data_IF_989071286070
#
_entry.id   IF_989071286070
#
_cell.length_a   1.000
_cell.length_b   1.000
_cell.length_c   1.000
_cell.angle_alpha   90.00
_cell.angle_beta   90.00
_cell.angle_gamma   90.00
#
_symmetry.space_group_name_H-M   'P 1'
#
loop_
_entity.id
_entity.type
_entity.pdbx_description
1 polymer ?
#
# COMPACT_ATOMS: atom_id res chain seq x y z
N UNK A 1 20.79 13.65 -6.29
CA UNK A 1 21.10 13.14 -7.06
C UNK A 1 19.52 13.08 -7.62
N UNK A 2 18.99 12.97 -8.77
CA UNK A 2 17.76 12.82 -9.53
C UNK A 2 17.49 10.71 -9.55
N UNK A 3 16.08 10.73 -9.63
CA UNK A 3 15.46 9.58 -9.38
C UNK A 3 15.76 9.09 -11.19
N UNK A 4 15.98 9.67 -11.91
CA UNK A 4 16.29 9.60 -13.37
C UNK A 4 17.76 9.40 -13.57
N UNK A 5 19.00 9.97 -12.64
CA UNK A 5 20.00 10.42 -12.99
C UNK A 5 20.40 8.77 -12.36
N UNK A 6 19.55 8.07 -11.16
CA UNK A 6 19.77 6.35 -10.86
C UNK A 6 19.25 5.52 -12.06
N UNK A 7 18.26 5.46 -12.23
CA UNK A 7 17.46 4.77 -13.39
C UNK A 7 18.34 4.80 -14.63
N UNK A 8 18.71 5.55 -15.21
CA UNK A 8 20.16 5.75 -16.20
C UNK A 8 21.11 4.98 -16.21
N UNK A 9 21.71 5.21 -14.80
CA UNK A 9 22.92 4.36 -14.86
C UNK A 9 22.88 2.98 -14.20
N UNK A 10 21.71 2.49 -13.90
CA UNK A 10 21.19 0.83 -13.95
C UNK A 10 20.85 0.47 -15.03
N UNK A 11 20.18 1.21 -16.00
CA UNK A 11 20.61 0.99 -17.21
C UNK A 11 21.43 0.30 -18.29
N UNK A 12 22.73 1.75 -18.08
CA UNK A 12 23.69 1.45 -18.59
C UNK A 12 24.99 0.25 -18.05
N UNK A 13 24.16 0.09 -16.61
CA UNK A 13 25.12 -1.26 -16.04
C UNK A 13 24.64 -2.57 -16.63
N UNK A 14 23.33 -2.59 -16.86
CA UNK A 14 22.45 -4.07 -17.22
C UNK A 14 23.22 -3.86 -18.72
N UNK A 15 23.19 -2.71 -19.55
CA UNK A 15 23.61 -2.98 -20.98
C UNK A 15 25.14 -3.25 -21.12
N UNK A 16 26.07 -2.85 -20.01
CA UNK A 16 27.36 -3.24 -19.88
C UNK A 16 27.57 -4.62 -19.45
N UNK A 17 26.82 -5.35 -18.20
CA UNK A 17 26.95 -6.45 -18.00
C UNK A 17 26.30 -7.70 -18.78
N UNK A 18 25.56 -7.44 -19.95
CA UNK A 18 25.01 -8.18 -20.82
C UNK A 18 25.76 -8.05 -21.96
N UNK A 19 26.84 -7.06 -22.61
CA UNK A 19 27.99 -7.38 -23.15
C UNK A 19 29.39 -7.93 -22.67
N UNK A 20 29.42 -8.25 -21.45
CA UNK A 20 30.70 -8.55 -20.68
C UNK A 20 29.83 -9.97 -20.22
N UNK A 21 29.08 -10.57 -20.60
CA UNK A 21 28.18 -11.88 -20.34
C UNK A 21 28.13 -12.39 -18.61
N UNK A 22 28.37 -11.18 -18.16
CA UNK A 22 28.33 -11.38 -16.54
C UNK A 22 27.39 -12.49 -15.72
N UNK A 23 27.49 -13.43 -15.24
CA UNK A 23 26.61 -14.56 -14.75
C UNK A 23 25.62 -13.52 -13.39
N UNK A 24 24.50 -13.69 -13.39
CA UNK A 24 23.08 -12.55 -12.88
C UNK A 24 23.60 -13.00 -11.07
N UNK A 25 23.12 -12.45 -10.62
CA UNK A 25 23.08 -12.23 -8.84
C UNK A 25 23.80 -11.46 -8.38
N UNK A 26 24.59 -10.43 -9.05
CA UNK A 26 25.18 -9.61 -8.21
C UNK A 26 24.60 -8.19 -8.03
N UNK A 27 23.31 -7.94 -8.23
CA UNK A 27 22.85 -6.73 -8.47
C UNK A 27 21.35 -6.89 -8.70
N UNK A 28 20.37 -6.67 -7.51
CA UNK A 28 19.06 -7.47 -8.41
C UNK A 28 18.18 -6.36 -9.57
N UNK A 29 18.53 -5.20 -9.16
CA UNK A 29 18.31 -4.15 -9.91
C UNK A 29 18.92 -4.47 -11.77
N UNK A 30 19.70 -4.55 -11.43
CA UNK A 30 20.71 -4.21 -12.92
C UNK A 30 19.77 -5.75 -13.04
N UNK A 31 19.71 -7.10 -12.68
CA UNK A 31 19.10 -8.48 -13.21
C UNK A 31 17.77 -7.89 -13.76
N UNK A 32 17.23 -7.00 -13.08
CA UNK A 32 15.70 -6.75 -13.77
C UNK A 32 15.66 -6.45 -15.42
N UNK A 33 16.65 -4.92 -15.15
CA UNK A 33 16.80 -4.21 -16.39
C UNK A 33 17.76 -5.49 -17.32
N UNK A 34 18.28 -6.34 -17.19
CA UNK A 34 19.00 -7.29 -17.97
C UNK A 34 17.56 -8.12 -18.74
N UNK A 35 16.77 -9.06 -17.72
CA UNK A 35 15.94 -9.32 -18.17
C UNK A 35 14.87 -8.17 -19.42
N UNK A 36 14.61 -7.14 -19.19
CA UNK A 36 13.67 -6.21 -19.99
C UNK A 36 14.57 -6.26 -21.14
N UNK A 37 15.43 -5.96 -21.31
CA UNK A 37 16.76 -6.08 -22.34
C UNK A 37 16.34 -7.10 -23.40
N UNK A 38 16.40 -8.26 -22.84
CA UNK A 38 16.42 -9.81 -23.44
C UNK A 38 14.82 -9.85 -23.76
N UNK A 39 14.26 -9.49 -23.39
CA UNK A 39 12.68 -9.23 -23.53
C UNK A 39 12.27 -8.37 -24.79
N UNK A 40 12.99 -7.62 -24.60
CA UNK A 40 12.91 -6.29 -25.99
C UNK A 40 13.69 -6.49 -27.21
N UNK A 41 14.72 -7.18 -26.68
CA UNK A 41 15.66 -8.29 -28.03
C UNK A 41 15.35 -9.84 -28.66
N UNK A 42 14.38 -10.10 -27.38
CA UNK A 42 13.22 -11.37 -28.41
C UNK A 42 12.96 -10.99 -30.06
N UNK A 43 12.60 -11.78 -30.85
CA UNK A 43 11.88 -11.45 -31.93
C UNK A 43 10.61 -11.99 -31.24
N UNK A 44 9.39 -10.91 -31.01
CA UNK A 44 7.96 -11.82 -30.92
C UNK A 44 7.79 -12.61 -32.31
N UNK A 45 7.57 -14.04 -31.85
CA UNK A 45 7.36 -15.15 -32.38
C UNK A 45 6.18 -14.64 -32.95
N UNK A 46 5.72 -15.18 -34.59
CA UNK A 46 5.10 -14.80 -35.69
C UNK A 46 2.95 -14.70 -35.27
N UNK A 47 3.22 -15.50 -33.98
CA UNK A 47 1.85 -15.84 -33.80
C UNK A 47 1.81 -15.63 -32.18
N UNK A 48 1.68 -14.81 -31.37
CA UNK A 48 0.73 -14.78 -29.76
C UNK A 48 0.07 -15.97 -29.85
N UNK A 49 -0.43 -16.40 -29.23
CA UNK A 49 -1.74 -17.57 -28.91
C UNK A 49 -2.95 -16.39 -28.75
N UNK A 50 -4.16 -16.88 -29.58
CA UNK A 50 -5.20 -16.00 -29.89
C UNK A 50 -5.80 -15.57 -27.88
N UNK A 51 -5.36 -16.60 -27.13
CA UNK A 51 -5.74 -15.79 -25.51
C UNK A 51 -5.07 -15.13 -24.73
N UNK A 52 -3.74 -15.18 -25.55
CA UNK A 52 -2.56 -14.42 -24.67
C UNK A 52 -3.29 -13.15 -24.35
N UNK A 53 -3.74 -12.51 -24.81
CA UNK A 53 -4.07 -11.13 -23.90
C UNK A 53 -5.05 -11.31 -23.04
N UNK A 54 -5.89 -12.54 -22.76
CA UNK A 54 -6.93 -12.65 -21.42
C UNK A 54 -6.19 -13.50 -20.34
N UNK A 55 -5.55 -14.64 -20.78
CA UNK A 55 -4.36 -15.11 -19.88
C UNK A 55 -3.82 -13.85 -19.19
N UNK A 56 -3.21 -12.88 -20.20
CA UNK A 56 -2.60 -11.39 -19.19
C UNK A 56 -3.35 -10.56 -18.32
N UNK A 57 -4.17 -10.69 -18.94
CA UNK A 57 -5.05 -9.74 -17.93
C UNK A 57 -5.33 -10.26 -16.72
N UNK A 58 -5.77 -11.64 -16.51
CA UNK A 58 -6.09 -12.52 -15.41
C UNK A 58 -4.79 -12.48 -14.66
N UNK A 59 -3.73 -12.82 -14.81
CA UNK A 59 -2.60 -12.61 -14.31
C UNK A 59 -2.23 -11.19 -13.49
N UNK A 60 -2.46 -10.07 -14.48
CA UNK A 60 -2.38 -8.40 -13.68
C UNK A 60 -3.54 -8.35 -12.60
N UNK A 61 -4.68 -8.80 -13.03
CA UNK A 61 -5.71 -9.26 -12.05
C UNK A 61 -5.43 -9.56 -10.88
N UNK A 62 -4.69 -10.73 -10.97
CA UNK A 62 -4.25 -11.62 -9.79
C UNK A 62 -2.85 -10.99 -8.78
N UNK A 63 -2.04 -9.82 -9.65
CA UNK A 63 -1.00 -9.67 -9.01
C UNK A 63 -1.60 -8.65 -8.15
N UNK A 64 -2.23 -7.58 -8.68
CA UNK A 64 -2.73 -6.15 -8.12
C UNK A 64 -3.66 -6.83 -6.57
N UNK A 65 -4.10 -8.01 -7.12
CA UNK A 65 -4.98 -8.08 -5.59
C UNK A 65 -4.16 -9.08 -4.49
N UNK A 66 -3.10 -9.37 -4.73
CA UNK A 66 -2.01 -9.77 -3.78
C UNK A 66 -1.06 -8.47 -3.14
N UNK A 67 -0.85 -7.44 -4.18
CA UNK A 67 -0.34 -6.29 -3.41
C UNK A 67 -1.45 -5.71 -2.73
N UNK A 68 -2.45 -5.61 -3.12
CA UNK A 68 -3.50 -4.98 -1.72
C UNK A 68 -3.77 -5.52 -0.65
N UNK A 69 -3.67 -6.72 -0.57
CA UNK A 69 -3.98 -7.62 0.59
C UNK A 69 -2.77 -7.39 1.32
N UNK A 70 -1.72 -7.69 0.98
CA UNK A 70 -0.42 -6.97 1.80
C UNK A 70 -0.24 -5.70 1.97
N UNK A 71 -1.14 -4.80 1.66
CA UNK A 71 -1.35 -3.14 1.96
C UNK A 71 -2.24 -3.28 3.12
N UNK A 72 -3.08 -3.75 2.87
CA UNK A 72 -4.35 -3.58 3.84
C UNK A 72 -3.33 -4.54 5.29
N UNK A 73 -3.12 -5.78 4.98
CA UNK A 73 -2.55 -5.94 6.32
C UNK A 73 -1.35 -5.69 6.56
N UNK A 74 -0.68 -4.85 6.01
CA UNK A 74 0.57 -3.32 6.96
C UNK A 74 -0.49 -2.49 7.28
N UNK A 75 -1.76 -2.03 6.92
CA UNK A 75 -2.14 -0.77 7.41
C UNK A 75 -2.93 -1.40 8.71
N UNK A 76 -3.39 -2.43 8.60
CA UNK A 76 -4.73 -2.82 10.02
C UNK A 76 -3.32 -2.90 11.04
N UNK A 77 -1.87 -4.14 10.83
CA UNK A 77 -1.07 -4.07 11.46
C UNK A 77 -0.64 -2.87 12.34
N UNK A 78 -0.32 -1.50 11.64
CA UNK A 78 0.31 -0.11 12.11
C UNK A 78 -1.27 0.53 12.92
N UNK A 79 -2.21 0.44 12.36
CA UNK A 79 -3.57 0.86 12.87
C UNK A 79 -3.41 0.49 14.73
N UNK A 80 -3.32 -1.32 14.23
CA UNK A 80 -3.31 -1.96 15.90
C UNK A 80 -2.11 -1.10 16.80
N UNK A 81 -0.75 -1.80 16.47
CA UNK A 81 0.28 -0.95 16.71
C UNK A 81 0.07 0.28 17.74
N UNK A 82 -0.32 1.50 16.56
CA UNK A 82 -0.75 2.83 17.03
C UNK A 82 -1.72 2.90 18.64
N UNK A 83 -2.60 2.05 17.97
CA UNK A 83 -3.82 1.92 19.15
C UNK A 83 -3.45 1.39 20.79
N UNK A 84 -2.88 -0.03 20.48
CA UNK A 84 -2.06 -0.08 21.56
C UNK A 84 -0.75 0.67 22.37
N UNK A 85 -0.27 1.16 21.68
CA UNK A 85 0.91 2.37 21.84
C UNK A 85 -0.12 3.61 22.20
N UNK A 86 -1.12 3.86 22.38
CA UNK A 86 -1.61 5.02 22.90
C UNK A 86 -2.43 4.34 24.07
N UNK A 87 -2.92 3.38 23.84
CA UNK A 87 -3.27 2.76 25.42
C UNK A 87 -2.50 2.61 26.25
N UNK A 88 -1.35 1.94 26.07
CA UNK A 88 -0.08 2.33 27.05
C UNK A 88 0.25 3.73 27.20
N UNK A 89 0.38 4.36 26.55
CA UNK A 89 0.87 5.95 26.94
C UNK A 89 -0.19 6.61 27.83
N UNK A 90 -1.47 6.28 27.53
CA UNK A 90 -2.56 7.05 28.41
C UNK A 90 -2.65 7.40 29.77
N UNK A 91 -2.08 6.27 30.36
CA UNK A 91 -1.92 6.42 31.90
C UNK A 91 -1.00 7.32 32.22
N UNK A 92 0.15 7.95 31.06
CA UNK A 92 1.36 8.73 31.70
C UNK A 92 1.22 9.52 31.37
N UNK A 93 0.29 10.06 30.06
CA UNK A 93 0.23 11.39 29.43
C UNK A 93 -1.25 11.92 30.32
N UNK A 94 -2.16 11.47 30.42
CA UNK A 94 -3.19 11.87 31.34
C UNK A 94 -3.16 12.67 32.52
N UNK A 95 -2.23 12.62 33.52
CA UNK A 95 -1.79 13.56 34.41
C UNK A 95 -1.11 14.76 34.30
N UNK A 96 -0.34 14.69 33.35
CA UNK A 96 0.22 15.29 32.08
C UNK A 96 -1.00 16.90 31.83
N UNK A 97 -1.26 16.19 30.79
CA UNK A 97 -2.68 16.94 30.37
C UNK A 97 -3.77 17.66 31.17
N UNK A 98 -3.44 16.88 32.49
CA UNK A 98 -4.10 17.61 33.40
C UNK A 98 -3.80 18.52 34.46
N UNK A 99 -2.65 18.35 34.34
CA UNK A 99 -2.16 19.77 35.33
C UNK A 99 -1.29 20.64 33.86
N UNK A 100 -1.48 20.63 32.63
CA UNK A 100 -1.61 21.52 32.23
C UNK A 100 -3.00 22.13 31.47
N UNK A 101 -4.09 21.42 31.81
CA UNK A 101 -5.48 22.33 32.06
C UNK A 101 -5.48 23.10 33.48
N UNK A 102 -4.87 22.87 34.09
CA UNK A 102 -4.86 23.95 35.82
C UNK A 102 -3.89 25.53 35.11
N UNK A 103 -3.05 25.32 33.78
CA UNK A 103 -2.39 26.68 33.54
C UNK A 103 -3.10 27.26 32.35
N UNK A 104 -4.11 26.81 31.57
CA UNK A 104 -4.62 27.33 30.23
C UNK A 104 -5.88 27.55 29.93
N UNK A 105 -6.39 28.68 30.70
CA UNK A 105 -7.80 28.83 31.06
C UNK A 105 -8.70 29.10 29.73
N UNK A 106 -7.73 28.75 28.42
CA UNK A 106 -8.84 28.57 26.99
C UNK A 106 -9.16 26.94 26.49
N UNK A 107 -8.02 26.08 27.66
CA UNK A 107 -8.09 24.31 27.22
C UNK A 107 -9.45 24.00 27.55
N UNK A 108 -10.23 24.56 28.31
CA UNK A 108 -11.76 24.20 28.58
C UNK A 108 -12.96 24.11 27.74
N UNK A 109 -13.04 24.92 26.49
CA UNK A 109 -13.58 25.18 25.02
C UNK A 109 -13.61 24.34 24.33
N UNK A 110 -11.75 23.80 24.14
CA UNK A 110 -11.72 23.14 23.13
C UNK A 110 -11.79 21.62 23.44
N UNK A 111 -11.56 21.31 24.71
CA UNK A 111 -11.43 19.83 25.32
C UNK A 111 -12.25 19.38 25.99
N UNK A 112 -13.64 20.10 26.06
CA UNK A 112 -14.89 19.59 26.92
C UNK A 112 -15.79 19.37 25.90
N UNK A 113 -15.30 19.37 24.06
CA UNK A 113 -16.43 18.34 23.45
C UNK A 113 -16.00 17.14 22.84
N UNK A 114 -14.35 17.33 23.56
CA UNK A 114 -13.80 15.86 22.81
C UNK A 114 -13.97 14.92 23.68
N UNK A 115 -13.80 15.24 25.37
CA UNK A 115 -14.42 14.13 26.36
C UNK A 115 -15.30 13.49 26.72
N UNK A 116 -16.51 14.14 25.92
CA UNK A 116 -18.09 13.78 26.06
C UNK A 116 -18.06 12.80 25.05
N UNK A 117 -17.81 13.28 23.54
CA UNK A 117 -17.84 12.16 22.90
C UNK A 117 -17.15 11.19 22.59
N UNK A 118 -16.09 10.91 23.02
CA UNK A 118 -14.74 10.12 23.15
C UNK A 118 -15.47 8.84 24.29
N UNK A 119 -15.61 8.86 25.63
CA UNK A 119 -16.82 8.16 26.43
C UNK A 119 -18.16 7.56 25.90
N UNK A 120 -18.60 8.07 25.63
CA UNK A 120 -20.03 7.56 24.56
C UNK A 120 -19.03 7.04 23.37
N UNK A 121 -18.59 6.74 23.09
CA UNK A 121 -18.21 6.32 21.39
C UNK A 121 -18.34 4.24 21.94
N UNK A 122 -19.40 3.50 21.35
CA UNK A 122 -18.73 2.28 21.72
C UNK A 122 -18.07 1.84 21.02
N UNK A 123 -17.22 1.51 21.10
CA UNK A 123 -15.69 1.16 21.18
C UNK A 123 -15.84 -0.19 19.94
N UNK A 124 -16.78 -0.68 20.40
CA UNK A 124 -17.45 -1.90 19.43
C UNK A 124 -17.89 -1.72 18.04
N UNK A 125 -18.75 -0.40 17.81
CA UNK A 125 -18.86 0.11 16.79
C UNK A 125 -17.96 0.53 15.53
N UNK A 126 -16.79 1.21 16.14
CA UNK A 126 -15.35 1.31 15.32
C UNK A 126 -14.98 0.68 15.25
N UNK A 127 -14.56 -1.04 15.52
CA UNK A 127 -13.93 -1.95 15.39
C UNK A 127 -14.42 -2.57 14.34
N UNK A 128 -16.31 -2.70 14.57
CA UNK A 128 -17.38 -3.08 13.66
C UNK A 128 -16.74 -2.24 12.01
N UNK A 129 -16.56 -1.13 12.00
CA UNK A 129 -16.73 -0.27 11.35
C UNK A 129 -15.47 -0.14 10.04
N UNK A 130 -14.70 -0.32 10.54
CA UNK A 130 -13.39 -0.88 9.94
C UNK A 130 -13.16 -2.08 9.25
N UNK A 131 -13.75 -3.09 9.65
CA UNK A 131 -14.43 -4.11 8.67
C UNK A 131 -15.35 -3.63 7.77
N UNK A 132 -16.21 -2.75 8.14
CA UNK A 132 -17.22 -2.35 7.45
C UNK A 132 -16.34 -1.39 5.73
N UNK A 133 -15.79 -0.44 6.24
CA UNK A 133 -15.05 0.46 5.61
C UNK A 133 -14.01 -0.26 4.32
N UNK A 134 -13.60 -1.66 5.22
CA UNK A 134 -12.83 -2.22 4.08
C UNK A 134 -13.59 -3.29 2.99
N UNK A 135 -14.79 -3.65 3.74
CA UNK A 135 -15.94 -4.33 2.69
C UNK A 135 -16.67 -3.08 1.52
N UNK A 136 -17.11 -2.22 1.87
CA UNK A 136 -17.63 -1.02 1.41
C UNK A 136 -16.75 -0.77 0.00
N UNK A 137 -15.74 -0.36 0.42
CA UNK A 137 -14.50 0.12 -0.90
C UNK A 137 -14.28 -1.53 -1.86
N UNK A 138 -14.34 -2.16 -1.42
CA UNK A 138 -14.18 -3.45 -1.79
C UNK A 138 -15.15 -3.74 -3.10
N UNK A 139 -16.49 -3.32 -2.12
CA UNK A 139 -18.00 -3.70 -3.37
C UNK A 139 -17.97 -2.85 -3.83
N UNK A 140 -17.74 -1.75 -4.08
CA UNK A 140 -17.47 -0.28 -5.29
C UNK A 140 -16.98 -0.73 -6.41
N UNK A 141 -15.90 -1.15 -5.99
CA UNK A 141 -14.78 -1.57 -7.00
C UNK A 141 -15.16 -2.96 -7.95
N UNK A 142 -16.03 -4.18 -7.48
CA UNK A 142 -16.74 -4.75 -7.90
C UNK A 142 -17.78 -4.21 -9.03
N UNK A 143 -18.81 -3.45 -8.12
CA UNK A 143 -20.02 -3.00 -8.88
C UNK A 143 -19.25 -2.35 -10.55
N UNK A 144 -17.88 -1.57 -10.54
CA UNK A 144 -17.39 -1.25 -11.96
C UNK A 144 -16.44 -2.17 -12.70
N UNK A 145 -16.42 -2.92 -12.59
CA UNK A 145 -15.27 -3.91 -13.15
C UNK A 145 -16.36 -4.93 -13.78
N UNK A 146 -17.67 -4.89 -13.47
CA UNK A 146 -18.63 -5.95 -14.30
C UNK A 146 -19.16 -5.35 -16.23
N UNK A 147 -17.89 -6.16 -16.77
CA UNK A 147 -18.51 -5.85 -18.02
C UNK A 147 -19.85 -5.56 -18.23
N UNK A 148 -20.04 -4.17 -19.10
CA UNK A 148 -21.20 -4.18 -19.31
C UNK A 148 -21.54 -5.44 -20.77
N UNK A 149 -22.50 -6.41 -20.60
CA UNK A 149 -22.86 -7.31 -21.43
C UNK A 149 -23.59 -6.62 -22.56
N UNK A 150 -23.10 -5.70 -23.76
CA UNK A 150 -24.04 -5.73 -24.51
C UNK A 150 -24.95 -5.17 -25.24
N UNK A 151 -25.43 -4.01 -25.83
CA UNK A 151 -25.84 -4.08 -26.53
C UNK A 151 -24.68 -3.10 -28.13
#
# INVERSE_FOLDING_TARGET
>A
MNNIDKEARWQALAEQAERDHTAPGNDSQVDRYRLILRALRQPVGPQLAPDFAQAMQAEVLRQEHRSVVEDALVTVLMTVMVLIGLYVAYPYVAPLLGQMRGSLPLADSLFGIADGALANVPWRAIIGSAAAIGGVMLIDRYADSSPRLQA
#
